data_IF_701322143092
#
_entry.id   IF_701322143092
#
_cell.length_a   1.000
_cell.length_b   1.000
_cell.length_c   1.000
_cell.angle_alpha   90.00
_cell.angle_beta   90.00
_cell.angle_gamma   90.00
#
_symmetry.space_group_name_H-M   'P 1'
#
loop_
_entity.id
_entity.type
_entity.pdbx_description
1 polymer ?
#
# COMPACT_ATOMS: atom_id res chain seq x y z
N UNK A 1 -12.13 5.92 -8.56
CA UNK A 1 -13.13 4.90 -8.81
C UNK A 1 -12.51 3.62 -9.61
N UNK A 2 -11.89 4.27 -11.38
CA UNK A 2 -11.71 2.78 -11.99
C UNK A 2 -10.75 1.66 -11.83
N UNK A 3 -9.99 2.61 -10.51
CA UNK A 3 -8.35 1.74 -9.79
C UNK A 3 -8.97 1.33 -9.25
N UNK A 4 -9.80 1.95 -8.26
CA UNK A 4 -10.44 1.36 -6.87
C UNK A 4 -10.60 -0.15 -6.97
N UNK A 5 -11.29 -0.01 -8.24
CA UNK A 5 -12.33 -1.36 -8.55
C UNK A 5 -11.55 -2.42 -9.04
N UNK A 6 -10.25 -2.07 -9.72
CA UNK A 6 -9.08 -2.94 -10.18
C UNK A 6 -8.18 -3.61 -8.56
N UNK A 7 -7.46 -2.75 -7.90
CA UNK A 7 -7.22 -2.87 -6.91
C UNK A 7 -8.24 -3.81 -6.13
N UNK A 8 -9.47 -3.20 -5.67
CA UNK A 8 -10.02 -4.35 -4.35
C UNK A 8 -10.38 -5.58 -5.78
N UNK A 9 -10.28 -5.44 -6.27
CA UNK A 9 -10.39 -7.34 -6.94
C UNK A 9 -9.47 -8.18 -7.05
N UNK A 10 -8.05 -7.29 -7.19
CA UNK A 10 -6.80 -7.75 -7.14
C UNK A 10 -6.13 -8.25 -5.71
N UNK A 11 -6.59 -7.26 -4.61
CA UNK A 11 -6.21 -7.76 -3.50
C UNK A 11 -7.11 -8.76 -3.03
N UNK A 12 -8.88 -8.35 -3.17
CA UNK A 12 -9.30 -9.69 -2.95
C UNK A 12 -8.77 -11.30 -3.63
N UNK A 13 -8.39 -11.60 -4.68
CA UNK A 13 -7.92 -12.69 -5.17
C UNK A 13 -6.88 -12.98 -4.33
N UNK A 14 -5.99 -12.46 -3.56
CA UNK A 14 -4.74 -12.55 -2.62
C UNK A 14 -5.48 -12.82 -1.47
N UNK A 15 -6.46 -13.11 -1.03
CA UNK A 15 -7.39 -13.37 0.10
C UNK A 15 -6.95 -12.08 1.32
N UNK A 16 -7.05 -10.80 0.39
CA UNK A 16 -7.25 -10.12 1.19
C UNK A 16 -8.49 -9.64 1.81
N UNK A 17 -9.23 -8.97 3.11
CA UNK A 17 -10.88 -9.23 3.20
C UNK A 17 -11.21 -7.81 3.03
N UNK A 18 -12.76 -7.22 2.50
CA UNK A 18 -12.80 -6.67 2.03
C UNK A 18 -12.82 -4.73 2.66
N UNK A 19 -13.04 -5.81 4.36
CA UNK A 19 -12.82 -4.89 5.48
C UNK A 19 -11.36 -3.93 5.13
N UNK A 20 -10.43 -4.61 5.13
CA UNK A 20 -8.69 -4.64 4.97
C UNK A 20 -8.07 -3.34 3.76
N UNK A 21 -9.04 -3.82 2.75
CA UNK A 21 -9.03 -2.71 1.64
C UNK A 21 -9.62 -1.71 1.52
N UNK A 22 -10.88 -1.39 2.18
CA UNK A 22 -11.98 -0.28 2.46
C UNK A 22 -10.55 -0.01 3.83
N UNK A 23 -9.66 -0.06 5.00
CA UNK A 23 -8.83 0.12 5.12
C UNK A 23 -7.94 0.91 4.56
N UNK A 24 -7.30 0.01 3.70
CA UNK A 24 -6.51 0.66 3.00
C UNK A 24 -6.84 1.87 2.37
N UNK A 25 -7.68 2.28 1.69
CA UNK A 25 -8.03 3.20 0.94
C UNK A 25 -8.55 4.52 2.02
N UNK A 26 -9.27 4.33 3.05
CA UNK A 26 -9.19 5.10 3.99
C UNK A 26 -7.73 5.44 4.77
N UNK A 27 -7.13 5.15 4.17
CA UNK A 27 -5.66 5.51 4.81
C UNK A 27 -5.25 6.41 3.70
N UNK A 28 -5.10 5.59 2.63
CA UNK A 28 -4.66 6.99 1.17
C UNK A 28 -5.45 8.36 1.40
N UNK A 29 -6.79 7.92 1.51
CA UNK A 29 -7.55 9.56 1.82
C UNK A 29 -7.29 10.30 3.15
N UNK A 30 -6.52 9.66 4.39
CA UNK A 30 -6.01 10.29 5.13
C UNK A 30 -4.51 10.88 5.33
N UNK A 31 -3.49 10.31 4.36
CA UNK A 31 -2.42 10.68 4.13
C UNK A 31 -1.79 9.88 3.21
N UNK A 32 -2.55 11.34 1.90
CA UNK A 32 -1.60 10.83 0.66
C UNK A 32 -0.90 10.57 -0.10
N UNK A 33 0.32 11.88 0.68
CA UNK A 33 1.62 12.22 0.80
C UNK A 33 2.25 10.92 1.07
N UNK A 34 1.87 10.27 2.12
CA UNK A 34 2.73 9.14 2.34
C UNK A 34 2.71 7.70 2.03
N UNK A 35 1.76 7.79 1.02
CA UNK A 35 0.92 6.70 0.00
C UNK A 35 2.20 7.14 -1.16
N UNK A 36 2.34 8.64 -1.32
CA UNK A 36 3.08 8.89 -2.69
C UNK A 36 4.65 8.36 -2.52
N UNK A 37 4.79 8.94 -1.08
CA UNK A 37 6.01 8.51 -0.62
C UNK A 37 6.70 6.76 -0.97
N UNK A 38 5.72 5.71 0.02
CA UNK A 38 5.80 4.27 -0.06
C UNK A 38 5.86 3.82 -1.76
N UNK A 39 4.93 4.63 -2.77
CA UNK A 39 5.07 4.12 -3.60
C UNK A 39 5.98 4.40 -4.30
N UNK A 40 6.81 5.78 -4.46
CA UNK A 40 7.93 6.00 -5.22
C UNK A 40 9.30 5.33 -4.65
N UNK A 41 9.26 4.33 -3.27
CA UNK A 41 10.37 4.05 -2.73
C UNK A 41 9.71 2.58 -3.31
N UNK A 42 9.21 2.00 -3.61
CA UNK A 42 8.50 0.93 -4.45
C UNK A 42 9.06 0.59 -5.60
N UNK A 43 8.24 1.39 -5.90
CA UNK A 43 9.29 1.87 -7.81
C UNK A 43 10.84 1.83 -7.89
N UNK A 44 11.06 2.68 -6.87
CA UNK A 44 12.81 2.99 -6.80
C UNK A 44 13.51 1.69 -6.21
N UNK A 45 12.93 0.66 -5.36
CA UNK A 45 13.59 -0.79 -4.90
C UNK A 45 12.98 -1.97 -6.34
N UNK A 46 11.97 -1.79 -7.16
CA UNK A 46 11.85 -2.39 -8.20
C UNK A 46 12.95 -2.22 -9.03
N UNK A 47 13.12 -0.98 -9.24
CA UNK A 47 14.12 -0.42 -10.42
C UNK A 47 14.89 -0.34 -10.11
N UNK A 48 15.53 0.28 -8.82
CA UNK A 48 17.06 -0.11 -8.69
C UNK A 48 18.08 -1.32 -8.48
N UNK A 49 16.76 -2.15 -7.00
CA UNK A 49 17.33 -3.75 -6.84
C UNK A 49 16.97 -4.53 -7.79
N UNK A 50 16.14 -4.36 -8.05
CA UNK A 50 15.47 -5.68 -9.45
C UNK A 50 14.17 -6.57 -8.37
N UNK A 51 13.98 -5.95 -7.60
CA UNK A 51 13.42 -6.62 -6.26
C UNK A 51 11.37 -7.28 -7.19
N UNK A 52 11.01 -7.80 -6.63
CA UNK A 52 9.90 -8.32 -7.34
C UNK A 52 8.51 -7.16 -6.39
N UNK A 53 7.50 -6.72 -7.14
CA UNK A 53 6.72 -5.56 -6.47
C UNK A 53 6.17 -6.09 -5.51
N UNK A 54 5.88 -7.12 -4.80
CA UNK A 54 6.10 -8.30 -3.46
C UNK A 54 6.78 -7.67 -2.81
N UNK A 55 7.95 -7.97 -2.83
CA UNK A 55 9.36 -7.51 -2.16
C UNK A 55 9.13 -6.88 -1.66
N UNK A 56 9.30 -5.51 -2.65
CA UNK A 56 9.19 -4.21 -2.24
C UNK A 56 8.64 -3.43 -1.41
N UNK A 57 6.79 -3.57 -2.02
CA UNK A 57 6.03 -3.47 -1.07
C UNK A 57 6.05 -4.18 0.55
N UNK A 58 6.54 -5.19 0.92
CA UNK A 58 6.44 -5.76 1.83
C UNK A 58 7.40 -4.84 2.73
N UNK A 59 8.96 -4.57 1.97
CA UNK A 59 9.89 -4.10 2.76
C UNK A 59 9.51 -2.77 3.26
N UNK A 60 9.02 -1.57 1.89
CA UNK A 60 8.06 -0.20 2.24
C UNK A 60 7.51 0.03 3.30
N UNK A 61 6.39 -1.30 3.09
CA UNK A 61 5.45 -1.20 4.27
C UNK A 61 5.61 -1.69 5.96
N UNK A 62 7.09 -2.17 5.65
CA UNK A 62 7.70 -2.83 6.91
C UNK A 62 7.72 -1.11 7.52
N UNK A 63 9.16 -0.92 6.71
CA UNK A 63 9.54 0.96 6.97
C UNK A 63 8.69 1.49 7.60
N UNK A 64 7.42 1.55 7.00
CA UNK A 64 6.08 3.21 6.93
C UNK A 64 5.28 1.81 8.15
N UNK A 65 5.09 1.17 8.76
CA UNK A 65 4.38 0.57 9.50
C UNK A 65 3.90 0.71 10.55
N UNK A 66 4.59 1.65 11.48
CA UNK A 66 4.52 2.30 12.56
C UNK A 66 3.95 3.92 12.09
N UNK A 67 3.88 4.76 10.88
CA UNK A 67 3.65 5.72 10.72
C UNK A 67 2.06 5.30 9.86
N UNK A 68 1.72 4.17 9.11
CA UNK A 68 0.68 3.60 8.32
C UNK A 68 -0.25 3.24 10.36
N UNK A 69 0.11 2.96 10.93
CA UNK A 69 -0.47 2.68 12.27
C UNK A 69 -0.94 3.58 13.05
N UNK A 70 -0.02 4.52 13.05
CA UNK A 70 -0.86 5.90 13.52
C UNK A 70 -1.95 7.16 13.47
N UNK A 71 -2.01 6.89 11.90
CA UNK A 71 -3.24 7.04 10.68
C UNK A 71 -4.40 6.00 10.96
N UNK A 72 -4.03 4.86 11.18
CA UNK A 72 -4.91 3.66 11.45
C UNK A 72 -5.96 4.31 12.86
N UNK A 73 -4.76 4.63 13.74
CA UNK A 73 -5.61 4.50 15.43
C UNK A 73 -6.25 5.86 15.39
N UNK A 74 -6.21 6.72 14.14
CA UNK A 74 -6.64 7.81 14.82
C UNK A 74 -8.36 7.86 13.91
#
# INVERSE_FOLDING_TARGET
MFQEFFLKKMLQSKGVSADQIDFFLDLIKKNPDLFQKIASEIEQKMKSEGKSEMQAAQEVMGKYKDDLAKIASK
#
